data_IF_092250864929
#
_entry.id   IF_092250864929
#
_cell.length_a   1.000
_cell.length_b   1.000
_cell.length_c   1.000
_cell.angle_alpha   90.00
_cell.angle_beta   90.00
_cell.angle_gamma   90.00
#
_symmetry.space_group_name_H-M   'P 1'
#
loop_
_entity.id
_entity.type
_entity.pdbx_description
1 polymer ?
#
# COMPACT_ATOMS: atom_id res chain seq x y z
N UNK A 1 -1.54 -13.00 4.26
CA UNK A 1 -3.00 -13.05 5.38
C UNK A 1 -2.90 -14.20 6.03
N UNK A 2 -2.03 -13.94 7.83
CA UNK A 2 -2.11 -14.58 8.73
C UNK A 2 -3.66 -14.74 9.15
N UNK A 3 -3.11 -15.99 10.48
CA UNK A 3 -4.63 -16.51 11.03
C UNK A 3 -4.64 -14.80 12.17
N UNK A 4 -6.01 -14.54 12.18
CA UNK A 4 -6.82 -13.44 12.80
C UNK A 4 -5.72 -13.53 14.24
N UNK A 5 -5.28 -14.50 14.95
CA UNK A 5 -5.08 -14.50 16.34
C UNK A 5 -3.54 -14.09 16.45
N UNK A 6 -2.83 -14.14 15.13
CA UNK A 6 -1.26 -13.65 14.96
C UNK A 6 -0.92 -12.49 15.23
N UNK A 7 -0.02 -12.01 15.75
CA UNK A 7 0.37 -10.45 15.78
C UNK A 7 0.71 -10.51 14.06
N UNK A 8 0.21 -9.40 14.02
CA UNK A 8 0.78 -8.85 12.16
C UNK A 8 2.19 -8.16 12.10
N UNK A 9 3.00 -9.07 11.33
CA UNK A 9 4.15 -7.96 11.39
C UNK A 9 4.28 -6.78 10.69
N UNK A 10 4.10 -5.83 10.71
CA UNK A 10 3.54 -4.39 10.18
C UNK A 10 4.34 -4.09 9.51
N UNK A 11 5.68 -4.38 9.28
CA UNK A 11 6.91 -3.75 8.87
C UNK A 11 7.09 -4.71 7.66
N UNK A 12 6.70 -5.82 7.37
CA UNK A 12 5.97 -6.89 6.28
C UNK A 12 5.22 -6.62 5.84
N UNK A 13 4.05 -6.21 6.37
CA UNK A 13 2.54 -6.23 5.98
C UNK A 13 2.55 -4.49 5.17
N UNK A 14 3.14 -3.41 5.34
CA UNK A 14 3.90 -2.32 4.51
C UNK A 14 4.58 -2.12 3.51
N UNK A 15 5.46 -3.22 3.36
CA UNK A 15 6.35 -3.77 2.11
C UNK A 15 5.59 -4.39 1.53
N UNK A 16 4.95 -5.16 1.50
CA UNK A 16 3.89 -6.08 0.54
C UNK A 16 2.72 -5.09 0.21
N UNK A 17 2.37 -4.05 1.12
CA UNK A 17 0.96 -3.68 0.74
C UNK A 17 1.65 -2.43 -0.52
N UNK A 18 2.55 -1.40 -0.86
CA UNK A 18 3.42 -0.65 -1.29
C UNK A 18 4.15 -1.79 -2.32
N UNK A 19 4.24 -2.87 -2.47
CA UNK A 19 4.59 -3.75 -3.94
C UNK A 19 3.20 -3.66 -4.64
N UNK A 20 2.27 -4.84 -3.75
CA UNK A 20 0.85 -4.44 -3.91
C UNK A 20 0.50 -3.31 -4.69
N UNK A 21 0.19 -2.27 -4.13
CA UNK A 21 -0.34 -0.95 -4.96
C UNK A 21 0.61 -0.46 -6.17
N UNK A 22 2.20 -0.78 -6.28
CA UNK A 22 2.76 -0.65 -7.92
C UNK A 22 2.60 -1.75 -8.84
N UNK A 23 1.89 -2.72 -8.15
CA UNK A 23 1.06 -3.66 -9.15
C UNK A 23 -0.26 -3.32 -9.40
N UNK A 24 -1.15 -3.09 -8.64
CA UNK A 24 -2.58 -2.17 -8.98
C UNK A 24 -2.73 -1.14 -9.81
N UNK A 25 -1.72 -0.23 -9.51
CA UNK A 25 -1.81 0.69 -10.27
C UNK A 25 -1.29 1.34 -11.55
N UNK A 26 -0.20 -0.10 -11.86
CA UNK A 26 0.73 -0.35 -13.25
C UNK A 26 -0.88 -0.95 -14.09
N UNK A 27 -1.79 -1.67 -13.63
CA UNK A 27 -2.69 -2.14 -14.41
C UNK A 27 -3.89 -1.40 -15.36
N UNK A 28 -4.00 -2.00 -16.61
CA UNK A 28 -5.07 -0.94 -17.41
C UNK A 28 -6.44 -0.78 -16.75
N UNK A 29 -7.11 0.30 -17.52
CA UNK A 29 -8.44 0.60 -16.69
C UNK A 29 -8.66 1.30 -15.48
N UNK A 30 -9.20 1.37 -14.77
CA UNK A 30 -10.09 1.95 -14.05
C UNK A 30 -9.14 1.55 -12.55
N UNK A 31 -8.46 2.55 -11.66
CA UNK A 31 -8.21 2.10 -10.60
C UNK A 31 -8.87 2.59 -9.26
N UNK A 32 -8.64 1.91 -7.77
CA UNK A 32 -9.51 2.37 -6.81
C UNK A 32 -8.48 2.46 -5.90
N UNK A 33 -8.39 3.62 -5.14
CA UNK A 33 -7.51 3.08 -3.66
C UNK A 33 -8.74 3.68 -2.50
N UNK A 34 -8.49 2.84 -1.81
CA UNK A 34 -9.32 3.01 -0.58
C UNK A 34 -8.38 3.77 0.39
N UNK A 35 -9.27 4.69 1.18
CA UNK A 35 -9.00 5.53 2.27
C UNK A 35 -7.67 5.02 2.97
N UNK A 36 -6.72 5.78 3.13
CA UNK A 36 -5.73 5.41 4.18
C UNK A 36 -4.71 4.50 3.50
N UNK A 37 -4.80 3.36 2.43
CA UNK A 37 -3.87 3.19 1.44
C UNK A 37 -2.74 4.13 1.35
N UNK A 38 -2.73 4.98 0.76
CA UNK A 38 -2.04 5.89 0.24
C UNK A 38 -0.88 6.56 1.50
N UNK A 39 -1.74 5.96 2.64
CA UNK A 39 -0.87 6.55 3.91
C UNK A 39 -0.10 4.87 4.49
N UNK A 40 -0.57 4.02 4.01
CA UNK A 40 0.18 2.86 4.80
C UNK A 40 -0.69 2.55 5.70
N UNK A 41 -2.11 2.84 6.24
CA UNK A 41 -2.49 2.55 7.38
C UNK A 41 -3.04 1.63 7.25
N UNK A 42 -2.51 1.08 8.68
CA UNK A 42 -3.24 -0.27 9.34
C UNK A 42 -4.24 -0.38 9.53
N UNK A 43 -5.56 -1.35 9.65
CA UNK A 43 -6.39 -1.38 9.94
C UNK A 43 -6.25 -1.61 11.54
N UNK A 44 -7.49 -1.25 12.07
CA UNK A 44 -7.72 -0.81 13.64
C UNK A 44 -8.31 -2.22 13.96
N UNK A 45 -7.57 -3.74 14.28
CA UNK A 45 -8.06 -4.73 14.33
C UNK A 45 -8.61 -4.73 15.77
N UNK A 46 -7.93 -4.08 16.55
CA UNK A 46 -8.26 -3.96 18.44
C UNK A 46 -9.34 -2.87 18.77
N UNK A 47 -10.40 -2.75 18.04
CA UNK A 47 -11.45 -1.92 17.96
C UNK A 47 -12.52 -2.28 19.14
N UNK A 48 -12.65 -1.87 20.39
CA UNK A 48 -13.27 -2.83 21.22
C UNK A 48 -15.09 -3.01 20.31
N UNK A 49 -15.53 -3.63 20.68
CA UNK A 49 -16.91 -4.14 19.99
C UNK A 49 -17.97 -2.82 20.56
N UNK A 50 -17.72 -2.05 21.98
CA UNK A 50 -18.59 -0.69 21.77
C UNK A 50 -18.70 0.17 21.01
N UNK A 51 -17.68 -0.02 20.30
CA UNK A 51 -17.43 1.39 19.03
C UNK A 51 -18.21 0.89 17.60
N UNK A 52 -18.27 -0.54 17.57
CA UNK A 52 -18.16 -1.06 16.17
C UNK A 52 -19.50 -1.03 15.57
N UNK A 53 -19.73 -0.58 14.79
CA UNK A 53 -20.98 -0.04 13.89
C UNK A 53 -21.35 -1.03 12.95
N UNK A 54 -20.28 -1.87 12.15
CA UNK A 54 -21.22 -3.13 10.99
C UNK A 54 -21.51 -3.50 11.44
N UNK A 55 -22.80 -4.06 10.44
CA UNK A 55 -24.03 -4.82 10.48
C UNK A 55 -23.68 -6.20 10.31
N UNK A 56 -22.42 -6.56 10.13
CA UNK A 56 -22.22 -8.07 9.96
C UNK A 56 -21.53 -8.52 11.65
N UNK A 57 -20.87 -7.17 12.43
CA UNK A 57 -20.75 -7.76 13.68
C UNK A 57 -22.04 -7.48 14.77
N UNK A 58 -22.90 -6.88 14.17
CA UNK A 58 -24.50 -6.77 15.04
C UNK A 58 -25.18 -8.38 15.20
N UNK A 59 -25.15 -8.29 13.43
CA UNK A 59 -26.02 -9.66 13.10
C UNK A 59 -25.36 -10.61 14.01
N UNK A 60 -23.96 -11.19 14.09
CA UNK A 60 -23.48 -12.37 14.43
C UNK A 60 -23.26 -11.87 16.11
N UNK A 61 -23.39 -11.04 16.64
CA UNK A 61 -23.45 -11.08 18.06
C UNK A 61 -22.02 -10.75 18.53
N UNK A 62 -20.92 -10.65 17.56
CA UNK A 62 -19.76 -9.98 17.38
C UNK A 62 -18.58 -11.28 17.00
N UNK A 63 -19.22 -12.17 16.70
CA UNK A 63 -18.53 -13.16 15.89
C UNK A 63 -17.54 -13.02 14.87
N UNK A 64 -18.09 -12.20 14.01
CA UNK A 64 -17.34 -11.43 13.12
C UNK A 64 -17.11 -9.88 13.17
N UNK A 65 -15.71 -9.47 12.72
CA UNK A 65 -15.74 -8.00 13.24
C UNK A 65 -15.93 -7.02 12.20
N UNK A 66 -16.74 -7.59 11.17
CA UNK A 66 -16.46 -5.95 10.17
C UNK A 66 -15.67 -5.62 9.32
N UNK A 67 -15.73 -4.39 8.87
CA UNK A 67 -15.11 -3.82 8.72
C UNK A 67 -14.46 -2.25 9.26
N UNK A 68 -14.83 -2.11 10.50
CA UNK A 68 -15.30 -0.70 11.00
C UNK A 68 -13.64 -0.71 11.29
N UNK A 69 -12.84 -1.57 11.35
CA UNK A 69 -11.49 -1.58 11.93
C UNK A 69 -10.32 -0.35 10.64
N UNK A 70 -11.41 -0.39 9.60
CA UNK A 70 -10.61 0.21 8.01
C UNK A 70 -11.29 1.73 7.26
N UNK A 71 -12.32 1.53 8.36
CA UNK A 71 -13.25 2.97 8.12
C UNK A 71 -12.69 3.90 9.56
N UNK A 72 -11.66 3.82 9.96
CA UNK A 72 -11.29 4.97 11.65
C UNK A 72 -10.97 6.11 10.43
N UNK A 73 -11.34 7.51 10.91
CA UNK A 73 -11.26 8.88 10.33
C UNK A 73 -9.81 8.65 10.07
N UNK A 74 -9.14 9.38 9.08
CA UNK A 74 -7.85 9.47 8.42
C UNK A 74 -6.75 10.46 9.33
N UNK A 75 -5.46 10.17 9.81
CA UNK A 75 -4.94 11.16 10.55
C UNK A 75 -4.07 12.34 9.10
N UNK A 76 -4.32 13.56 9.42
CA UNK A 76 -4.04 15.00 8.77
C UNK A 76 -2.88 14.96 9.62
N UNK A 77 -2.97 15.33 10.78
CA UNK A 77 -1.82 16.10 11.84
C UNK A 77 -1.41 15.45 13.13
N UNK A 78 -0.35 14.91 13.07
CA UNK A 78 0.01 14.07 14.41
C UNK A 78 -0.02 14.32 15.23
N UNK A 79 0.04 15.27 15.98
CA UNK A 79 -0.21 16.14 17.25
C UNK A 79 -1.68 17.17 17.43
N UNK A 80 -2.19 17.09 16.69
CA UNK A 80 -3.74 17.73 16.96
C UNK A 80 -5.16 17.38 16.90
N UNK A 81 -5.68 17.53 17.68
CA UNK A 81 -6.81 16.90 18.06
C UNK A 81 -7.45 16.03 16.72
N UNK A 82 -8.14 14.78 17.58
CA UNK A 82 -8.64 14.20 16.73
C UNK A 82 -7.63 13.49 15.21
N UNK A 83 -6.11 13.72 15.48
CA UNK A 83 -5.35 14.12 14.45
C UNK A 83 -5.49 15.25 13.08
N UNK A 84 -6.42 16.22 13.43
CA UNK A 84 -6.84 16.96 12.54
C UNK A 84 -7.50 16.64 11.47
N UNK A 85 -8.64 15.86 11.86
CA UNK A 85 -9.30 15.54 11.12
C UNK A 85 -11.18 16.23 11.25
N UNK A 86 -10.89 16.21 12.75
CA UNK A 86 -12.24 17.57 13.04
C UNK A 86 -12.15 18.50 13.66
N UNK A 87 -12.48 19.07 14.73
CA UNK A 87 -12.25 20.22 15.35
C UNK A 87 -11.99 19.72 16.90
N UNK A 88 -12.78 18.61 17.57
CA UNK A 88 -12.97 18.54 18.31
C UNK A 88 -11.78 16.90 18.34
N UNK A 89 -11.62 16.26 19.64
CA UNK A 89 -11.07 15.37 20.32
C UNK A 89 -11.69 13.97 20.02
N UNK A 90 -12.81 13.75 19.31
CA UNK A 90 -13.57 12.72 19.26
C UNK A 90 -14.00 12.37 17.76
N UNK A 91 -13.82 11.40 17.66
CA UNK A 91 -13.95 10.85 15.89
C UNK A 91 -15.32 9.84 16.04
N UNK A 92 -16.07 9.50 14.90
CA UNK A 92 -17.44 8.64 15.41
C UNK A 92 -16.37 6.89 15.84
N UNK A 93 -15.59 6.85 15.41
CA UNK A 93 -14.62 5.57 15.57
C UNK A 93 -13.41 6.25 16.15
N UNK A 94 -13.01 5.45 16.68
CA UNK A 94 -11.64 5.18 17.84
C UNK A 94 -10.58 5.70 17.26
N UNK A 95 -9.60 7.12 16.82
CA UNK A 95 -8.43 6.75 16.38
C UNK A 95 -7.16 6.07 16.50
N UNK A 96 -6.72 4.81 16.84
CA UNK A 96 -5.69 4.48 17.80
C UNK A 96 -4.27 5.35 17.98
N UNK A 97 -4.08 5.65 18.68
CA UNK A 97 -2.66 6.83 19.14
C UNK A 97 -1.55 6.52 18.05
N UNK A 98 -1.52 5.13 17.35
CA UNK A 98 -0.19 4.78 16.60
C UNK A 98 -0.81 5.46 15.29
N UNK A 99 -1.50 6.41 15.16
CA UNK A 99 -1.71 7.09 13.74
C UNK A 99 -1.39 8.20 13.77
N UNK A 100 -0.56 8.78 14.61
CA UNK A 100 0.17 10.07 14.91
C UNK A 100 1.23 9.54 13.71
N UNK A 101 2.15 8.31 13.66
CA UNK A 101 2.99 8.04 12.50
C UNK A 101 2.39 8.05 11.45
N UNK A 102 1.60 7.66 11.16
CA UNK A 102 0.75 7.65 9.38
C UNK A 102 0.42 8.87 9.49
N UNK A 103 0.46 9.97 10.26
CA UNK A 103 -0.44 11.19 9.71
C UNK A 103 0.22 12.10 8.36
N UNK A 104 -0.66 12.52 7.49
CA UNK A 104 0.02 13.20 6.66
C UNK A 104 0.69 14.07 6.46
N UNK A 105 0.51 14.88 7.29
CA UNK A 105 2.11 15.72 7.78
C UNK A 105 3.31 15.24 8.11
N UNK A 106 3.82 14.38 8.55
CA UNK A 106 4.48 13.29 9.03
C UNK A 106 5.38 12.65 7.21
N UNK A 107 4.25 12.65 6.79
CA UNK A 107 5.01 11.82 5.63
C UNK A 107 5.16 12.73 4.18
N UNK A 108 4.52 13.72 4.18
CA UNK A 108 4.99 14.84 3.38
C UNK A 108 5.98 15.25 2.84
N UNK A 109 6.95 15.30 4.16
CA UNK A 109 8.20 15.56 4.09
C UNK A 109 9.07 14.84 3.83
N UNK A 110 8.84 13.37 4.01
CA UNK A 110 9.76 11.96 3.67
C UNK A 110 9.75 11.67 2.39
N UNK A 111 10.60 11.38 1.69
CA UNK A 111 10.74 11.11 0.29
C UNK A 111 10.59 10.00 0.05
N UNK A 112 10.83 8.88 1.25
CA UNK A 112 10.99 7.16 1.17
C UNK A 112 8.95 6.95 1.62
N UNK A 113 8.22 8.05 1.97
CA UNK A 113 7.10 7.73 2.97
C UNK A 113 6.02 6.88 1.46
N UNK A 114 4.76 6.03 2.32
CA UNK A 114 4.04 6.20 1.11
C UNK A 114 3.09 6.43 0.41
N UNK A 115 2.92 7.66 1.22
CA UNK A 115 2.43 8.85 0.74
C UNK A 115 2.81 9.34 -0.43
N UNK A 116 4.19 9.57 -0.47
CA UNK A 116 4.87 10.26 -1.70
C UNK A 116 5.33 9.11 -2.35
N UNK A 117 5.01 8.16 -2.16
CA UNK A 117 5.03 6.71 -3.34
C UNK A 117 3.59 6.51 -4.11
N UNK A 118 2.85 7.11 -3.24
CA UNK A 118 1.60 6.89 -4.38
C UNK A 118 1.41 8.27 -4.88
N UNK A 119 1.64 9.12 -4.63
CA UNK A 119 2.04 10.16 -5.33
C UNK A 119 2.78 10.15 -6.35
N UNK A 120 4.13 9.59 -6.77
CA UNK A 120 4.58 9.19 -7.78
C UNK A 120 3.93 8.29 -8.55
N UNK A 121 3.39 6.64 -8.69
CA UNK A 121 3.14 6.27 -8.91
C UNK A 121 1.61 6.83 -9.47
N UNK A 122 1.12 7.34 -9.37
CA UNK A 122 -0.35 8.20 -10.00
C UNK A 122 0.35 9.45 -11.07
N UNK A 123 1.46 9.91 -10.85
CA UNK A 123 1.95 11.35 -11.70
C UNK A 123 2.45 9.78 -12.88
N UNK A 124 3.34 9.17 -12.85
CA UNK A 124 4.01 7.78 -13.51
C UNK A 124 2.80 7.12 -14.50
N UNK A 125 1.82 6.62 -13.54
CA UNK A 125 0.95 6.47 -14.24
C UNK A 125 0.08 7.33 -15.43
N UNK A 126 -0.18 8.79 -15.21
CA UNK A 126 -1.12 9.39 -15.64
C UNK A 126 0.16 9.79 -16.84
N UNK A 127 1.58 9.84 -17.08
CA UNK A 127 2.76 10.42 -17.61
C UNK A 127 2.59 9.32 -18.84
N UNK A 128 2.87 7.62 -18.41
CA UNK A 128 2.80 6.88 -19.42
C UNK A 128 1.16 5.75 -20.01
N UNK A 129 -0.03 7.12 -19.58
CA UNK A 129 -1.07 6.17 -19.63
C UNK A 129 -1.74 5.08 -19.51
N UNK A 130 -0.62 4.80 -18.95
CA UNK A 130 -1.19 3.37 -18.34
C UNK A 130 -2.39 3.12 -18.06
N UNK A 131 -3.91 3.45 -18.20
CA UNK A 131 -5.33 3.38 -17.86
C UNK A 131 -5.51 2.73 -19.07
N UNK A 132 -4.88 3.07 -20.57
CA UNK A 132 -5.27 3.16 -22.04
C UNK A 132 -4.62 1.91 -22.29
N UNK A 133 -3.50 1.06 -21.42
CA UNK A 133 -2.47 0.32 -22.09
C UNK A 133 -3.29 -0.89 -22.21
N UNK A 134 -2.53 -1.72 -22.46
CA UNK A 134 -2.75 -3.52 -22.84
C UNK A 134 -2.04 -4.67 -21.89
N UNK A 135 -2.40 -5.36 -20.94
CA UNK A 135 -1.16 -6.35 -20.10
C UNK A 135 -1.06 -7.33 -21.08
N UNK A 136 0.21 -7.25 -20.58
CA UNK A 136 1.17 -8.62 -21.51
C UNK A 136 1.98 -9.35 -20.44
N UNK A 137 1.50 -10.47 -20.08
CA UNK A 137 2.30 -11.50 -18.78
C UNK A 137 3.93 -11.63 -19.69
N UNK A 138 4.93 -11.55 -18.70
CA UNK A 138 5.93 -11.94 -18.91
C UNK A 138 6.84 -13.12 -17.87
N UNK A 139 7.64 -13.72 -18.50
CA UNK A 139 8.05 -14.84 -17.32
C UNK A 139 9.27 -14.36 -16.76
N UNK A 140 9.86 -14.27 -15.54
CA UNK A 140 10.17 -13.70 -14.68
C UNK A 140 11.07 -14.91 -13.93
N UNK A 141 10.63 -15.66 -13.87
CA UNK A 141 11.14 -16.99 -13.11
C UNK A 141 10.13 -17.32 -11.77
N UNK A 142 10.75 -17.97 -10.45
CA UNK A 142 10.07 -18.11 -9.92
C UNK A 142 9.67 -17.20 -9.12
N UNK A 143 8.60 -17.08 -8.16
CA UNK A 143 8.50 -16.27 -7.20
C UNK A 143 8.01 -14.94 -7.80
N UNK A 144 8.74 -14.64 -9.13
CA UNK A 144 8.64 -13.12 -9.84
C UNK A 144 7.18 -13.01 -10.43
N UNK A 145 6.69 -12.21 -9.83
CA UNK A 145 5.50 -11.67 -11.03
C UNK A 145 6.04 -10.46 -11.51
N UNK A 146 5.61 -10.54 -13.36
CA UNK A 146 6.34 -9.91 -14.48
C UNK A 146 5.03 -9.67 -15.44
N UNK A 147 4.50 -8.29 -15.78
CA UNK A 147 3.91 -7.94 -16.99
C UNK A 147 4.56 -6.95 -17.24
N UNK A 148 4.43 -6.68 -18.82
CA UNK A 148 4.55 -4.94 -19.80
C UNK A 148 2.91 -4.30 -19.45
N UNK A 149 2.80 -2.99 -19.74
CA UNK A 149 1.81 -2.19 -20.18
C UNK A 149 2.22 -1.06 -20.84
N UNK A 150 2.08 -1.09 -21.77
CA UNK A 150 2.98 -0.11 -22.82
C UNK A 150 4.69 0.16 -22.88
N UNK A 151 5.14 1.00 -22.37
CA UNK A 151 6.60 1.14 -22.14
C UNK A 151 6.84 0.99 -20.66
N UNK A 152 5.89 0.94 -19.94
CA UNK A 152 6.01 -0.14 -18.77
C UNK A 152 6.66 -1.75 -18.24
N UNK A 153 7.52 -1.63 -17.85
CA UNK A 153 7.48 -3.13 -17.52
C UNK A 153 7.39 -3.47 -16.18
N UNK A 154 6.66 -4.18 -15.09
CA UNK A 154 6.48 -3.85 -13.89
C UNK A 154 6.95 -5.34 -13.38
N UNK A 155 8.04 -5.64 -12.15
CA UNK A 155 8.04 -6.66 -11.56
C UNK A 155 8.26 -6.86 -10.27
N UNK A 156 7.23 -7.90 -9.69
CA UNK A 156 6.91 -8.06 -8.26
C UNK A 156 7.92 -9.28 -7.53
N UNK A 157 8.46 -9.30 -7.09
CA UNK A 157 9.37 -10.14 -6.27
C UNK A 157 8.45 -10.70 -4.82
N UNK A 158 7.79 -11.35 -5.06
CA UNK A 158 6.87 -12.05 -3.74
C UNK A 158 7.60 -13.16 -2.72
N UNK A 159 8.98 -13.29 -3.33
CA UNK A 159 9.69 -14.25 -2.38
C UNK A 159 10.58 -14.13 -1.76
N UNK A 160 11.40 -14.85 -0.73
CA UNK A 160 11.91 -13.87 0.46
C UNK A 160 13.43 -14.07 0.09
N UNK A 161 13.66 -14.61 -1.01
CA UNK A 161 15.40 -14.11 -1.90
C UNK A 161 14.97 -13.24 -2.56
N UNK A 162 16.38 -12.92 -3.05
CA UNK A 162 16.76 -11.13 -4.09
C UNK A 162 16.29 -12.43 -5.36
N UNK A 163 15.73 -11.43 -6.58
CA UNK A 163 15.81 -11.83 -7.70
C UNK A 163 16.15 -11.18 -8.74
N UNK A 164 17.27 -11.48 -9.77
CA UNK A 164 18.05 -10.28 -11.04
C UNK A 164 16.81 -9.43 -11.47
N UNK A 165 17.48 -8.06 -11.57
CA UNK A 165 16.60 -7.30 -12.76
C UNK A 165 17.53 -7.75 -13.85
N UNK A 166 16.14 -7.29 -14.94
CA UNK A 166 16.93 -7.83 -16.34
C UNK A 166 17.95 -6.85 -16.89
N UNK A 167 19.22 -7.32 -17.32
CA UNK A 167 20.23 -6.55 -17.53
C UNK A 167 20.11 -4.87 -18.05
N UNK A 168 20.67 -3.80 -17.95
CA UNK A 168 20.62 -2.43 -18.86
C UNK A 168 19.15 -1.89 -18.45
N UNK A 169 18.51 -2.87 -17.43
CA UNK A 169 16.84 -1.77 -17.17
C UNK A 169 17.47 -0.39 -16.70
N UNK A 170 16.32 0.43 -16.74
CA UNK A 170 16.35 1.54 -16.26
C UNK A 170 15.16 1.33 -15.28
N UNK A 171 15.04 1.91 -13.83
CA UNK A 171 14.22 2.13 -13.02
C UNK A 171 13.65 3.46 -12.91
N UNK A 172 12.61 3.40 -13.32
CA UNK A 172 11.48 4.21 -13.10
C UNK A 172 11.10 4.43 -11.51
N UNK A 173 10.92 3.70 -10.69
CA UNK A 173 10.54 3.83 -9.93
C UNK A 173 10.31 1.99 -9.02
N UNK A 174 10.61 2.37 -7.48
CA UNK A 174 10.46 0.86 -6.47
C UNK A 174 9.91 0.81 -5.23
N UNK A 175 8.95 -0.19 -4.86
CA UNK A 175 8.53 0.20 -3.55
C UNK A 175 9.39 0.06 -2.38
N UNK A 176 10.67 0.20 -2.65
CA UNK A 176 11.88 -0.14 -1.20
C UNK A 176 12.82 0.30 -1.79
N UNK A 177 13.80 0.64 -1.24
CA UNK A 177 15.07 0.67 -1.54
C UNK A 177 15.92 -0.55 -2.22
N UNK A 178 16.82 -0.13 -3.21
CA UNK A 178 17.19 -1.08 -3.97
C UNK A 178 18.87 -1.30 -3.99
N UNK A 179 19.08 -1.86 -2.47
CA UNK A 179 20.67 -1.64 -1.74
C UNK A 179 21.65 -2.38 -2.49
N UNK A 180 21.39 -3.01 -3.55
CA UNK A 180 22.41 -4.03 -4.69
C UNK A 180 21.99 -3.59 -6.17
N UNK A 181 22.74 -3.00 -7.15
CA UNK A 181 22.34 -3.05 -8.61
C UNK A 181 22.15 -4.23 -8.92
N UNK A 182 21.15 -4.45 -10.03
CA UNK A 182 20.87 -5.40 -11.18
C UNK A 182 19.86 -6.71 -9.67
N UNK A 183 19.78 -6.18 -8.70
CA UNK A 183 18.75 -7.22 -8.03
C UNK A 183 17.37 -6.66 -7.21
N UNK A 184 16.17 -7.39 -7.57
CA UNK A 184 15.02 -6.71 -6.66
C UNK A 184 15.19 -7.73 -5.43
N UNK A 185 14.97 -6.87 -4.30
CA UNK A 185 14.79 -7.70 -3.56
C UNK A 185 13.78 -8.68 -3.18
N UNK A 186 13.31 -9.69 -1.90
CA UNK A 186 11.71 -9.85 -1.28
C UNK A 186 10.96 -9.13 -1.11
N UNK A 187 9.42 -9.36 -1.10
CA UNK A 187 8.51 -8.41 -1.21
C UNK A 187 8.81 -7.01 -1.52
N UNK A 188 9.15 -7.11 -2.81
CA UNK A 188 9.37 -5.67 -3.15
C UNK A 188 9.25 -5.60 -4.65
N UNK A 189 8.75 -4.44 -5.09
CA UNK A 189 8.25 -4.13 -6.80
C UNK A 189 8.91 -2.77 -7.30
N UNK A 190 9.10 -3.29 -8.58
CA UNK A 190 9.93 -2.71 -9.74
C UNK A 190 9.46 -1.89 -10.51
N UNK A 191 9.00 -0.67 -10.96
CA UNK A 191 8.74 0.17 -12.54
C UNK A 191 9.71 -0.03 -13.51
N UNK A 192 10.05 -0.41 -14.49
CA UNK A 192 11.06 -0.39 -15.28
C UNK A 192 10.34 0.44 -16.93
N UNK A 193 11.61 1.29 -17.17
CA UNK A 193 11.25 1.48 -18.51
C UNK A 193 11.32 0.24 -19.55
N UNK A 194 10.51 0.08 -20.21
CA UNK A 194 10.55 -1.16 -21.57
C UNK A 194 11.37 -0.37 -22.64
N UNK A 195 12.83 -1.30 -23.02
CA UNK A 195 13.29 -0.94 -24.07
C UNK A 195 13.00 -1.81 -25.32
#
# INVERSE_FOLDING_TARGET
IGPATAQPDEALGLRRARALAMLTLALPGSTYIYQGEELGLPEHTTMEGQYRQDPMFLRTKGEEVGRDGCRVPLPWKADAPSFGFGPGDKTWLPQPASYARYAVDRQEGAADSTLNLYRKILELRQELALGNGQLQWADAGKDVLAFDNGDLRVLINMGAQAAALPAGSQVLLSSEALPEAGKLPGNTAVWLKRT
#
